data_IF_887224841293
#
_entry.id   IF_887224841293
#
_cell.length_a   1.000
_cell.length_b   1.000
_cell.length_c   1.000
_cell.angle_alpha   90.00
_cell.angle_beta   90.00
_cell.angle_gamma   90.00
#
_symmetry.space_group_name_H-M   'P 1'
#
loop_
_entity.id
_entity.type
_entity.pdbx_description
1 polymer ?
#
# COMPACT_ATOMS: atom_id res chain seq x y z
N UNK A 1 -8.20 12.64 0.04
CA UNK A 1 -6.96 11.85 -0.82
C UNK A 1 -7.97 11.05 -2.05
N UNK A 2 -6.94 10.59 -2.86
CA UNK A 2 -7.44 10.11 -3.86
C UNK A 2 -6.22 8.25 -3.40
N UNK A 3 -7.45 7.12 -3.95
CA UNK A 3 -6.42 5.76 -3.25
C UNK A 3 -7.05 4.96 -3.73
N UNK A 4 -5.82 4.02 -5.01
CA UNK A 4 -5.87 2.76 -5.48
C UNK A 4 -5.93 1.84 -4.15
N UNK A 5 -6.89 1.14 -4.51
CA UNK A 5 -7.25 -0.33 -3.34
C UNK A 5 -6.98 -1.64 -4.44
N UNK A 6 -6.01 -2.69 -3.97
CA UNK A 6 -6.48 -4.13 -4.23
C UNK A 6 -6.23 -5.26 -3.53
N UNK A 7 -6.35 -6.54 -3.74
CA UNK A 7 -6.26 -7.53 -2.88
C UNK A 7 -5.88 -8.61 -4.32
N UNK A 8 -5.79 -9.64 -2.88
CA UNK A 8 -5.66 -11.06 -3.97
C UNK A 8 -6.85 -11.51 -3.32
N UNK A 9 -7.26 -13.18 -3.48
CA UNK A 9 -8.21 -13.87 -2.78
C UNK A 9 -8.22 -14.12 -1.58
N UNK A 10 -7.24 -13.90 -0.57
CA UNK A 10 -7.03 -13.94 0.70
C UNK A 10 -7.39 -13.06 1.22
N UNK A 11 -7.07 -11.91 0.57
CA UNK A 11 -6.91 -10.39 1.08
C UNK A 11 -8.61 -9.45 1.01
N UNK A 12 -9.10 -10.33 -0.08
CA UNK A 12 -10.63 -10.33 -0.71
C UNK A 12 -11.74 -9.31 0.17
N UNK A 13 -11.75 -10.08 1.85
CA UNK A 13 -12.57 -10.21 2.38
C UNK A 13 -12.33 -8.48 3.05
N UNK A 14 -11.59 -8.28 3.71
CA UNK A 14 -10.76 -7.41 4.34
C UNK A 14 -10.94 -6.09 3.48
N UNK A 15 -10.43 -6.13 1.82
CA UNK A 15 -10.28 -5.08 1.10
C UNK A 15 -11.66 -4.44 0.83
N UNK A 16 -12.63 -5.42 0.75
CA UNK A 16 -13.96 -5.02 0.76
C UNK A 16 -14.42 -4.10 2.25
N UNK A 17 -13.97 -4.63 3.46
CA UNK A 17 -14.66 -3.79 4.30
C UNK A 17 -14.19 -2.10 4.50
N UNK A 18 -12.28 -2.57 3.90
CA UNK A 18 -11.38 -1.35 3.99
C UNK A 18 -11.69 -0.56 3.41
N UNK A 19 -12.76 -0.52 1.91
CA UNK A 19 -12.36 0.18 0.87
C UNK A 19 -13.75 1.16 1.00
N UNK A 20 -14.77 0.45 1.75
CA UNK A 20 -15.82 0.98 2.80
C UNK A 20 -15.56 1.89 3.52
N UNK A 21 -14.62 1.71 4.70
CA UNK A 21 -13.68 2.61 5.32
C UNK A 21 -13.46 3.91 5.08
N UNK A 22 -12.43 3.57 3.88
CA UNK A 22 -11.86 4.74 3.67
C UNK A 22 -12.37 5.58 2.43
N UNK A 23 -13.76 5.13 1.91
CA UNK A 23 -14.81 5.79 0.97
C UNK A 23 -15.44 6.42 2.08
N UNK A 24 -15.05 7.03 3.51
CA UNK A 24 -15.99 7.39 4.22
C UNK A 24 -15.35 9.57 4.35
N UNK A 25 -14.41 9.01 3.86
CA UNK A 25 -13.19 10.52 3.86
C UNK A 25 -12.57 10.41 2.41
N UNK A 26 -11.87 9.60 1.61
CA UNK A 26 -11.50 9.58 0.27
C UNK A 26 -12.36 8.95 -1.09
N UNK A 27 -11.75 9.52 -1.76
CA UNK A 27 -12.23 8.39 -3.24
C UNK A 27 -11.18 7.37 -3.40
N UNK A 28 -12.00 6.47 -3.10
CA UNK A 28 -11.14 5.05 -3.54
C UNK A 28 -11.06 4.30 -5.28
N UNK A 29 -10.52 4.55 -5.54
CA UNK A 29 -10.49 3.64 -7.10
C UNK A 29 -10.06 1.51 -6.58
N UNK A 30 -11.06 1.11 -6.93
CA UNK A 30 -11.05 -0.59 -7.09
C UNK A 30 -10.60 -0.63 -7.68
N UNK A 31 -9.36 -1.45 -7.58
CA UNK A 31 -8.50 -1.96 -8.78
C UNK A 31 -8.37 -3.69 -8.96
N UNK A 32 -9.63 -4.15 -8.01
CA UNK A 32 -9.95 -5.94 -8.23
C UNK A 32 -9.47 -6.79 -7.19
N UNK A 33 -9.37 -8.25 -6.34
CA UNK A 33 -10.62 -8.55 -7.60
C UNK A 33 -12.07 -8.29 -7.17
N UNK A 34 -13.21 -8.60 -7.86
CA UNK A 34 -14.57 -8.64 -7.66
C UNK A 34 -14.91 -10.22 -6.76
N UNK A 35 -14.37 -10.95 -6.90
CA UNK A 35 -14.84 -11.95 -5.84
C UNK A 35 -13.55 -12.45 -4.96
N UNK A 36 -13.63 -13.55 -4.46
CA UNK A 36 -12.28 -14.46 -3.50
C UNK A 36 -12.52 -15.23 -4.61
N UNK A 37 -12.57 -15.58 -5.53
CA UNK A 37 -11.80 -16.87 -6.24
C UNK A 37 -10.12 -16.49 -6.33
N UNK A 38 -9.61 -17.86 -6.61
CA UNK A 38 -8.39 -17.40 -6.57
C UNK A 38 -7.52 -16.79 -7.63
N UNK A 39 -6.72 -15.83 -7.54
CA UNK A 39 -5.72 -14.92 -8.30
C UNK A 39 -4.46 -14.62 -7.73
N UNK A 40 -3.45 -14.88 -8.69
CA UNK A 40 -2.19 -13.94 -8.68
C UNK A 40 -1.83 -12.65 -8.05
N UNK A 41 -1.36 -12.44 -6.52
CA UNK A 41 -1.69 -11.46 -6.03
C UNK A 41 -0.23 -10.45 -7.03
N UNK A 42 0.88 -11.07 -7.64
CA UNK A 42 1.46 -9.46 -8.43
C UNK A 42 0.34 -8.87 -9.29
N UNK A 43 -0.38 -9.23 -10.25
CA UNK A 43 -1.36 -9.03 -11.02
C UNK A 43 -2.22 -7.71 -10.62
N UNK A 44 -2.61 -7.75 -9.08
CA UNK A 44 -3.49 -6.47 -8.65
C UNK A 44 -2.36 -5.76 -8.38
N UNK A 45 -1.37 -6.14 -7.59
CA UNK A 45 -0.01 -5.45 -6.89
C UNK A 45 0.41 -4.62 -8.15
N UNK A 46 0.71 -4.99 -9.25
CA UNK A 46 0.95 -3.84 -10.63
C UNK A 46 0.26 -2.90 -10.65
N UNK A 47 -1.31 -2.97 -10.86
CA UNK A 47 -2.06 -1.95 -11.00
C UNK A 47 -2.61 -0.88 -10.37
N UNK A 48 -1.92 -1.61 -8.58
CA UNK A 48 -2.23 -0.03 -7.87
C UNK A 48 -0.53 0.34 -7.97
N UNK A 49 0.56 -0.17 -7.88
CA UNK A 49 1.61 0.30 -7.90
C UNK A 49 1.80 1.28 -9.31
N UNK A 50 0.95 0.74 -10.31
CA UNK A 50 1.13 2.08 -11.75
C UNK A 50 0.38 3.27 -11.32
N UNK A 51 -1.06 3.01 -10.56
CA UNK A 51 -1.57 4.29 -10.93
C UNK A 51 -0.62 4.99 -9.83
N UNK A 52 -0.16 4.55 -8.58
CA UNK A 52 0.59 5.32 -7.56
C UNK A 52 1.72 6.11 -8.36
N UNK A 53 2.68 5.37 -9.25
CA UNK A 53 3.81 5.45 -10.04
C UNK A 53 3.72 6.53 -11.16
N UNK A 54 2.03 6.57 -11.66
CA UNK A 54 2.16 7.56 -12.78
C UNK A 54 1.50 9.09 -12.05
N UNK A 55 1.07 8.95 -10.82
CA UNK A 55 0.79 10.04 -10.25
C UNK A 55 -1.13 10.12 -10.44
N UNK A 56 -1.88 9.16 -10.75
CA UNK A 56 -3.01 8.67 -10.89
C UNK A 56 -3.63 8.97 -9.67
N UNK A 57 -3.32 8.69 -8.26
CA UNK A 57 -3.52 8.46 -7.23
C UNK A 57 -2.64 8.90 -6.40
N UNK A 58 -3.13 9.60 -4.90
CA UNK A 58 -2.13 10.11 -3.88
C UNK A 58 -1.26 8.78 -3.12
N UNK A 59 -2.14 7.77 -3.09
CA UNK A 59 -1.60 6.94 -2.07
C UNK A 59 -2.07 5.30 -2.41
N UNK A 60 -1.46 4.03 -2.28
CA UNK A 60 -1.96 2.19 -3.14
C UNK A 60 -2.00 1.66 -1.52
N UNK A 61 -3.43 0.76 -1.37
CA UNK A 61 -3.23 -0.18 -0.26
C UNK A 61 -3.47 -1.76 -1.20
N UNK A 62 -3.14 -2.12 -0.36
CA UNK A 62 -2.86 -3.79 -0.78
C UNK A 62 -3.07 -4.85 0.00
N UNK A 63 -3.77 -5.77 0.03
CA UNK A 63 -3.99 -6.78 1.00
C UNK A 63 -3.85 -8.21 0.20
N UNK A 64 -3.06 -8.47 0.80
CA UNK A 64 -3.36 -10.13 0.69
C UNK A 64 -3.40 -10.81 2.31
N UNK A 65 -3.01 -12.58 1.84
CA UNK A 65 -2.66 -13.33 3.40
C UNK A 65 -1.65 -12.27 4.27
N UNK A 66 -0.31 -12.14 4.02
CA UNK A 66 0.66 -11.32 4.87
C UNK A 66 0.91 -10.17 4.45
N UNK A 67 0.80 -9.79 3.20
CA UNK A 67 1.20 -8.70 2.71
C UNK A 67 2.36 -8.49 2.46
N UNK A 68 3.05 -9.73 2.51
CA UNK A 68 4.36 -9.61 1.96
C UNK A 68 4.47 -9.91 0.79
N UNK A 69 3.79 -10.70 -0.10
CA UNK A 69 4.00 -10.62 -1.42
C UNK A 69 3.73 -9.38 -2.30
N UNK A 70 2.59 -8.98 -1.64
CA UNK A 70 2.21 -7.72 -2.38
C UNK A 70 3.04 -6.31 -2.09
N UNK A 71 3.87 -6.73 -1.24
CA UNK A 71 5.29 -5.17 -1.34
C UNK A 71 6.19 -6.03 -1.91
N UNK A 72 6.50 -6.89 -1.86
CA UNK A 72 7.71 -7.44 -3.08
C UNK A 72 7.38 -7.16 -4.39
N UNK A 73 6.11 -7.67 -4.90
CA UNK A 73 5.97 -6.78 -6.33
C UNK A 73 5.82 -5.58 -6.50
N UNK A 74 4.63 -4.48 -5.41
CA UNK A 74 4.80 -3.00 -5.56
C UNK A 74 6.27 -2.48 -6.04
N UNK A 75 6.92 -3.07 -5.07
CA UNK A 75 8.48 -2.58 -4.69
C UNK A 75 9.33 -2.59 -5.86
N UNK A 76 9.09 -3.70 -7.41
CA UNK A 76 9.58 -3.79 -8.51
C UNK A 76 9.12 -2.42 -9.46
N UNK A 77 8.08 -2.14 -9.01
CA UNK A 77 7.30 -1.04 -10.03
C UNK A 77 8.26 0.59 -9.92
N UNK A 78 9.09 1.26 -10.76
CA UNK A 78 9.73 2.20 -10.45
C UNK A 78 9.05 3.42 -9.82
N UNK A 79 9.26 4.34 -9.03
CA UNK A 79 8.28 4.94 -8.44
C UNK A 79 7.49 4.64 -6.95
N UNK A 80 7.42 3.32 -6.61
CA UNK A 80 6.89 2.96 -5.60
C UNK A 80 7.87 2.45 -4.45
N UNK A 81 7.04 2.95 -3.65
CA UNK A 81 7.74 2.85 -1.88
C UNK A 81 6.82 2.22 -1.24
N UNK A 82 6.62 0.75 -1.26
CA UNK A 82 5.67 -0.55 -0.72
C UNK A 82 6.16 -0.80 1.04
N UNK A 83 5.61 -0.77 1.68
CA UNK A 83 6.03 -1.27 3.18
C UNK A 83 4.68 -1.79 3.58
N UNK A 84 5.09 -3.05 4.15
CA UNK A 84 4.63 -4.40 4.43
C UNK A 84 4.25 -4.14 6.48
N UNK A 85 2.85 -3.95 6.69
CA UNK A 85 2.92 -3.21 7.78
C UNK A 85 1.98 -3.53 9.12
N UNK A 86 2.03 -4.24 9.93
CA UNK A 86 1.15 -5.08 10.94
C UNK A 86 0.55 -4.20 12.01
N UNK A 87 1.09 -2.95 12.01
CA UNK A 87 0.82 -2.34 13.38
C UNK A 87 1.23 -0.59 13.19
N UNK A 88 0.58 -0.33 14.09
CA UNK A 88 0.37 1.21 13.63
C UNK A 88 0.98 2.51 13.56
N UNK A 89 2.15 1.66 15.12
CA UNK A 89 3.70 2.89 15.03
C UNK A 89 4.34 2.07 13.85
N UNK A 90 4.64 1.37 13.27
CA UNK A 90 5.57 1.02 11.88
C UNK A 90 4.59 1.97 10.84
N UNK A 91 3.53 1.68 10.94
CA UNK A 91 2.76 2.82 9.83
C UNK A 91 2.98 4.39 9.93
N UNK A 92 3.21 4.97 10.76
CA UNK A 92 3.23 6.07 11.43
C UNK A 92 5.12 6.32 10.91
N UNK A 93 6.04 4.89 11.15
CA UNK A 93 7.14 5.03 11.24
C UNK A 93 7.42 5.27 9.47
N UNK A 94 7.10 4.46 8.57
CA UNK A 94 7.22 3.99 7.22
C UNK A 94 6.99 5.45 6.68
N UNK A 95 5.66 6.50 7.12
CA UNK A 95 5.65 7.35 6.41
C UNK A 95 6.86 8.58 6.67
N UNK A 96 7.24 8.47 8.27
CA UNK A 96 8.29 9.47 8.74
C UNK A 96 9.64 9.41 7.69
N UNK A 97 9.88 8.27 8.01
CA UNK A 97 11.25 8.17 7.67
C UNK A 97 11.71 7.66 6.26
N UNK A 98 10.77 6.83 5.84
CA UNK A 98 10.77 6.43 4.17
C UNK A 98 9.99 6.73 3.18
N UNK A 99 8.97 7.63 3.74
CA UNK A 99 7.62 8.45 2.57
C UNK A 99 7.34 7.32 1.90
N UNK A 100 7.07 6.36 2.46
CA UNK A 100 6.23 4.94 2.19
C UNK A 100 4.77 5.31 1.51
N UNK A 101 4.71 5.29 0.29
CA UNK A 101 3.64 5.45 -0.85
C UNK A 101 2.32 4.34 -0.86
N UNK A 102 2.92 3.32 -1.04
CA UNK A 102 1.93 2.12 -0.66
C UNK A 102 1.67 1.25 0.19
N UNK A 103 0.85 0.86 1.46
CA UNK A 103 1.05 0.50 2.09
C UNK A 103 0.39 -1.40 1.64
N UNK A 104 0.82 -2.33 2.41
CA UNK A 104 0.40 -3.98 1.82
C UNK A 104 0.09 -4.10 3.43
N UNK A 105 -1.20 -4.66 3.75
CA UNK A 105 -1.61 -5.60 5.02
C UNK A 105 -2.34 -7.11 4.79
N UNK A 106 -2.07 -7.30 5.77
CA UNK A 106 -2.41 -8.88 6.46
C UNK A 106 -3.96 -9.23 6.58
N UNK A 107 -4.30 -9.69 5.50
CA UNK A 107 -5.52 -10.14 5.82
C UNK A 107 -5.84 -11.33 6.25
N UNK A 108 -5.11 -12.23 6.56
CA UNK A 108 -5.52 -13.44 7.83
C UNK A 108 -5.27 -13.56 9.11
N UNK A 109 -3.82 -12.48 8.82
CA UNK A 109 -3.20 -12.39 10.45
C UNK A 109 -3.22 -10.88 11.59
N UNK A 110 -3.78 -10.37 10.59
CA UNK A 110 -4.15 -8.54 11.26
C UNK A 110 -5.69 -8.76 11.34
N UNK A 111 -6.19 -8.40 12.49
CA UNK A 111 -7.66 -8.06 12.82
C UNK A 111 -8.09 -6.98 11.65
N UNK A 112 -9.37 -6.73 11.13
CA UNK A 112 -9.87 -5.45 10.52
C UNK A 112 -9.65 -3.75 11.13
N UNK A 113 -9.82 -4.21 12.31
CA UNK A 113 -9.87 -2.93 13.47
C UNK A 113 -8.48 -2.19 13.63
N UNK A 114 -7.40 -3.56 13.71
CA UNK A 114 -6.30 -3.26 13.61
C UNK A 114 -5.71 -2.49 12.24
N UNK A 115 -6.21 -3.03 11.15
CA UNK A 115 -5.72 -2.52 9.89
C UNK A 115 -6.30 -1.00 9.32
N UNK A 116 -7.64 -1.04 10.33
CA UNK A 116 -8.43 0.30 10.31
C UNK A 116 -7.30 1.89 10.48
N UNK A 117 -6.67 0.95 11.62
CA UNK A 117 -6.28 2.19 12.63
C UNK A 117 -4.63 2.12 11.63
N UNK A 118 -4.06 1.12 11.53
CA UNK A 118 -2.92 1.26 10.50
C UNK A 118 -2.94 2.41 9.73
N UNK A 119 -4.20 1.90 8.46
CA UNK A 119 -4.50 2.93 7.60
C UNK A 119 -4.39 4.81 7.72
N UNK A 120 -5.17 4.80 9.06
CA UNK A 120 -5.78 6.27 9.54
C UNK A 120 -4.60 6.58 9.97
N UNK A 121 -3.67 6.03 10.34
CA UNK A 121 -2.55 6.59 10.75
C UNK A 121 -1.14 6.93 9.38
N UNK A 122 -1.37 5.81 8.49
CA UNK A 122 -0.70 5.99 7.79
C UNK A 122 -1.04 7.25 6.40
N UNK A 123 -1.98 7.28 6.33
CA UNK A 123 -2.76 8.48 5.60
C UNK A 123 -2.93 10.11 5.78
N UNK A 124 -2.39 9.83 7.28
CA UNK A 124 -2.60 11.00 8.10
C UNK A 124 -1.14 11.34 8.86
N UNK A 125 0.19 10.90 8.56
CA UNK A 125 1.17 10.95 8.56
C UNK A 125 2.50 11.53 7.70
N UNK A 126 2.95 12.71 8.07
CA UNK A 126 3.47 13.34 6.82
C UNK A 126 5.40 12.47 6.74
N UNK A 127 6.04 13.03 5.70
CA UNK A 127 6.88 12.58 6.15
C UNK A 127 7.76 13.59 6.98
N UNK A 128 9.08 13.09 7.27
CA UNK A 128 9.74 14.24 7.97
C UNK A 128 10.89 14.77 7.39
N UNK A 129 11.22 14.38 6.16
CA UNK A 129 12.27 14.89 5.49
C UNK A 129 13.60 14.77 6.20
N UNK A 130 14.41 16.06 6.18
CA UNK A 130 16.04 16.21 7.00
C UNK A 130 16.72 15.40 6.43
N UNK A 131 17.10 14.68 7.55
CA UNK A 131 18.34 13.56 7.47
C UNK A 131 17.81 12.28 6.76
N UNK A 132 15.86 12.12 6.49
CA UNK A 132 15.89 10.76 5.90
C UNK A 132 15.78 11.29 4.46
N UNK A 133 15.31 12.66 3.74
CA UNK A 133 15.49 12.82 2.22
C UNK A 133 16.62 11.73 1.32
N UNK A 134 17.58 12.14 2.25
CA UNK A 134 18.74 11.49 1.27
C UNK A 134 19.15 10.13 1.44
N UNK A 135 18.56 9.28 2.13
CA UNK A 135 18.56 8.00 2.19
C UNK A 135 17.02 7.64 1.45
N UNK A 136 16.06 8.22 1.31
CA UNK A 136 15.06 8.29 0.11
C UNK A 136 15.08 7.99 -1.05
N UNK A 137 16.19 8.93 -1.50
CA UNK A 137 16.71 9.32 -3.01
C UNK A 137 17.15 7.89 -2.94
N UNK A 138 18.42 7.98 -2.72
CA UNK A 138 19.16 6.57 -2.33
C UNK A 138 18.39 5.67 -3.01
N UNK A 139 16.94 5.15 -2.47
CA UNK A 139 16.20 3.76 -3.14
C UNK A 139 15.92 3.87 -4.16
N UNK A 140 15.50 5.62 -4.16
CA UNK A 140 14.66 5.70 -5.41
C UNK A 140 15.87 5.71 -6.47
N UNK A 141 16.94 5.50 -6.26
CA UNK A 141 17.85 5.56 -7.33
C UNK A 141 18.20 4.41 -8.04
N UNK A 142 17.50 3.40 -7.49
CA UNK A 142 17.71 2.04 -7.94
C UNK A 142 16.61 1.55 -8.69
N UNK A 143 16.05 1.98 -8.80
CA UNK A 143 15.12 2.66 -10.26
C UNK A 143 15.64 2.64 -11.40
N UNK A 144 16.28 3.82 -11.53
CA UNK A 144 17.18 3.91 -12.70
C UNK A 144 17.88 2.77 -13.16
N UNK A 145 18.47 1.77 -12.54
CA UNK A 145 19.27 0.90 -12.91
C UNK A 145 18.68 -0.08 -13.61
N UNK A 146 17.60 -0.40 -12.84
CA UNK A 146 16.83 -1.19 -14.04
C UNK A 146 16.32 -1.00 -15.55
N UNK A 147 15.94 0.25 -15.91
CA UNK A 147 16.47 0.94 -16.95
C UNK A 147 17.44 0.50 -18.35
#
# INVERSE_FOLDING_TARGET
MKISIASDHAGFEQKELLKAYLAENHEVIDRGPDSDDRVDYPDFAGLVAQDVADGAVDRGVLVCGTGIGMALAADKVPGCRAANIINPEFAALCRQHNDANIITLSGRFVDVEVNKEILNTFLTTDFEGGRHTGRVEKIMAFDKKAE
#
